data_IF_570149435132
#
_entry.id   IF_570149435132
#
_cell.length_a   1.000
_cell.length_b   1.000
_cell.length_c   1.000
_cell.angle_alpha   90.00
_cell.angle_beta   90.00
_cell.angle_gamma   90.00
#
_symmetry.space_group_name_H-M   'P 1'
#
loop_
_entity.id
_entity.type
_entity.pdbx_description
1 polymer ?
#
# COMPACT_ATOMS: atom_id res chain seq x y z
N UNK A 1 -5.52 -35.04 -5.01
CA UNK A 1 -4.79 -34.20 -5.68
C UNK A 1 -4.58 -32.52 -4.84
N UNK A 2 -4.10 -32.11 -4.15
CA UNK A 2 -4.35 -30.85 -3.53
C UNK A 2 -4.15 -29.86 -4.74
N UNK A 3 -5.34 -29.01 -5.43
CA UNK A 3 -5.16 -28.07 -6.27
C UNK A 3 -4.61 -26.91 -5.40
N UNK A 4 -3.48 -26.51 -6.02
CA UNK A 4 -2.80 -25.59 -5.63
C UNK A 4 -3.47 -24.41 -6.42
N UNK A 5 -4.07 -23.58 -5.65
CA UNK A 5 -4.82 -22.36 -5.99
C UNK A 5 -3.78 -21.15 -5.92
N UNK A 6 -3.09 -21.41 -6.87
CA UNK A 6 -2.20 -20.12 -7.22
C UNK A 6 -2.60 -19.26 -6.38
N UNK A 7 -3.99 -18.97 -6.58
CA UNK A 7 -3.88 -17.07 -7.19
C UNK A 7 -4.89 -17.05 -5.34
N UNK A 8 -4.55 -17.57 -4.76
CA UNK A 8 -5.38 -17.41 -3.30
C UNK A 8 -4.14 -17.26 -2.08
N UNK A 9 -3.10 -16.04 -2.16
CA UNK A 9 -1.96 -15.76 -1.18
C UNK A 9 -2.54 -14.71 -0.11
N UNK A 10 -2.44 -15.61 0.95
CA UNK A 10 -2.23 -14.55 2.58
C UNK A 10 -1.02 -14.03 2.30
N UNK A 11 -1.40 -12.32 1.89
CA UNK A 11 -0.65 -11.15 2.22
C UNK A 11 -1.00 -10.37 3.31
N UNK A 12 -1.61 -10.31 3.88
CA UNK A 12 -1.70 -9.72 5.48
C UNK A 12 -0.54 -9.63 6.02
N UNK A 13 -0.19 -8.68 6.88
CA UNK A 13 0.98 -8.76 7.77
C UNK A 13 -0.13 -8.60 8.60
N UNK A 14 -0.60 -8.90 10.19
CA UNK A 14 -0.77 -8.83 11.64
C UNK A 14 -0.67 -9.47 12.33
N UNK A 15 -0.28 -9.21 13.26
CA UNK A 15 0.32 -9.79 15.08
C UNK A 15 -0.87 -9.11 15.70
N UNK A 16 -0.93 -9.76 16.41
CA UNK A 16 -2.79 -9.90 17.46
C UNK A 16 -1.67 -10.04 18.94
N UNK A 17 -1.97 -9.68 19.88
CA UNK A 17 -0.83 -9.76 21.50
C UNK A 17 -1.85 -9.79 22.77
N UNK A 18 -2.51 -10.51 22.80
CA UNK A 18 -3.45 -10.65 24.06
C UNK A 18 -5.01 -10.24 23.45
N UNK A 19 -5.26 -9.86 22.31
CA UNK A 19 -6.58 -9.14 22.06
C UNK A 19 -6.82 -7.93 22.38
N UNK A 20 -5.54 -7.16 22.45
CA UNK A 20 -5.15 -6.03 23.19
C UNK A 20 -4.77 -4.88 22.33
N UNK A 21 -3.82 -5.49 21.54
CA UNK A 21 -2.88 -4.85 20.67
C UNK A 21 -3.01 -5.44 19.12
N UNK A 22 -2.50 -4.58 17.78
CA UNK A 22 -2.65 -5.41 16.87
C UNK A 22 -1.74 -4.28 15.94
N UNK A 23 -0.51 -5.15 15.68
CA UNK A 23 0.66 -4.62 14.39
C UNK A 23 -0.35 -4.94 13.04
N UNK A 24 -0.61 -3.97 12.50
CA UNK A 24 -0.80 -4.22 10.55
C UNK A 24 -0.56 -3.05 9.46
N UNK A 25 0.69 -3.63 8.49
CA UNK A 25 0.64 -2.66 7.43
C UNK A 25 1.51 -3.39 6.66
N UNK A 26 3.33 -3.08 6.17
CA UNK A 26 3.35 -3.86 4.65
C UNK A 26 4.73 -4.66 5.29
N UNK A 27 5.08 -4.49 6.47
CA UNK A 27 6.72 -4.95 7.05
C UNK A 27 6.41 -6.35 7.15
N UNK A 28 7.34 -7.10 6.87
CA UNK A 28 7.54 -8.88 6.71
C UNK A 28 8.56 -9.00 7.76
N UNK A 29 8.43 -9.84 8.43
CA UNK A 29 9.63 -11.24 8.97
C UNK A 29 10.43 -11.42 8.18
N UNK A 30 11.45 -10.82 7.77
CA UNK A 30 12.50 -10.90 7.21
C UNK A 30 13.95 -9.99 7.31
N UNK A 31 15.31 -10.54 7.29
CA UNK A 31 16.22 -10.24 7.39
C UNK A 31 17.11 -8.89 6.30
N UNK A 32 16.38 -8.81 5.19
CA UNK A 32 16.22 -7.34 4.06
C UNK A 32 15.10 -6.07 5.26
N UNK A 33 15.05 -6.02 6.34
CA UNK A 33 14.08 -5.51 6.74
C UNK A 33 14.84 -4.82 7.88
N UNK A 34 15.90 -5.67 8.29
CA UNK A 34 16.93 -5.53 9.08
C UNK A 34 18.08 -4.31 8.49
N UNK A 35 17.48 -3.13 8.88
CA UNK A 35 18.62 -1.48 8.46
C UNK A 35 18.94 -1.67 8.94
N UNK A 36 20.39 -1.51 9.45
CA UNK A 36 21.33 -1.33 10.13
C UNK A 36 21.96 -0.26 10.10
N UNK A 37 21.76 0.12 11.41
CA UNK A 37 22.54 1.97 11.54
C UNK A 37 23.78 2.60 11.30
N UNK A 38 23.81 3.40 10.61
CA UNK A 38 25.33 3.72 9.95
C UNK A 38 26.57 4.09 11.08
N UNK A 39 26.37 3.43 12.15
CA UNK A 39 27.12 3.64 13.01
C UNK A 39 27.99 2.26 13.59
N UNK A 40 27.13 1.23 13.24
CA UNK A 40 27.47 -0.12 12.52
C UNK A 40 28.58 -0.88 11.35
N UNK A 41 28.84 0.36 10.79
CA UNK A 41 29.89 -0.06 9.53
C UNK A 41 31.22 -0.77 9.84
N UNK A 42 31.25 -1.78 9.64
CA UNK A 42 32.28 -2.82 9.59
C UNK A 42 31.86 -3.36 7.90
N UNK A 43 32.66 -2.49 7.59
CA UNK A 43 32.16 -3.29 5.83
C UNK A 43 31.29 -3.33 5.08
N UNK A 44 30.46 -2.23 4.50
CA UNK A 44 29.43 -2.07 3.55
C UNK A 44 29.96 -3.28 2.74
N UNK A 45 29.02 -4.16 2.56
CA UNK A 45 28.69 -5.34 1.15
C UNK A 45 28.01 -4.07 0.31
N UNK A 46 28.74 -4.31 -0.91
CA UNK A 46 28.29 -3.63 -2.04
C UNK A 46 26.90 -3.94 -2.46
N UNK A 47 25.89 -3.08 -1.70
CA UNK A 47 24.35 -3.74 -2.24
C UNK A 47 22.98 -3.56 -1.49
N UNK A 48 22.95 -3.16 -0.36
CA UNK A 48 22.21 -3.63 1.07
C UNK A 48 21.07 -2.17 1.11
N UNK A 49 20.92 -2.08 -0.01
CA UNK A 49 19.45 -0.59 -0.18
C UNK A 49 18.61 -1.04 1.05
N UNK A 50 17.98 -0.49 1.91
CA UNK A 50 16.91 -0.70 3.04
C UNK A 50 15.96 -0.69 2.71
N UNK A 51 15.21 -0.99 3.27
CA UNK A 51 13.34 -1.30 3.16
C UNK A 51 12.89 -0.74 3.70
N UNK A 52 12.17 0.26 2.83
CA UNK A 52 11.03 1.33 3.86
C UNK A 52 9.57 1.12 3.40
N UNK A 53 9.26 1.07 4.97
CA UNK A 53 8.10 0.36 5.01
C UNK A 53 7.36 0.91 5.96
N UNK A 54 6.15 0.72 6.00
CA UNK A 54 5.04 1.30 7.26
C UNK A 54 3.88 -0.03 7.76
N UNK A 55 4.48 0.43 9.04
CA UNK A 55 3.29 -0.19 9.99
C UNK A 55 2.27 0.50 11.16
N UNK A 56 1.41 -0.13 11.12
CA UNK A 56 0.36 0.93 12.25
C UNK A 56 0.48 0.35 13.38
N UNK A 57 0.77 0.39 14.76
CA UNK A 57 -0.06 -0.36 16.27
C UNK A 57 -1.11 0.35 16.53
N UNK A 58 -2.18 -0.49 16.86
CA UNK A 58 -3.26 0.11 17.41
C UNK A 58 -3.66 -1.10 18.49
N UNK A 59 -4.79 -0.34 19.49
CA UNK A 59 -5.68 -0.35 20.76
C UNK A 59 -7.08 0.08 20.49
N UNK A 60 -7.58 -0.93 21.59
CA UNK A 60 -9.10 -0.66 21.58
C UNK A 60 -9.78 -1.84 20.83
N UNK A 61 -10.82 -1.12 20.79
CA UNK A 61 -11.92 -2.22 19.93
C UNK A 61 -12.15 -2.99 18.84
N UNK A 62 -11.30 -2.13 18.12
CA UNK A 62 -11.22 -2.33 16.22
C UNK A 62 -10.39 -3.96 16.71
N UNK A 63 -9.21 -3.80 17.73
CA UNK A 63 -8.37 -5.13 17.83
C UNK A 63 -8.91 -6.45 17.79
N UNK A 64 -10.32 -6.10 18.19
CA UNK A 64 -10.94 -7.35 18.17
C UNK A 64 -11.25 -7.89 16.81
N UNK A 65 -11.33 -7.05 15.79
CA UNK A 65 -11.71 -7.27 14.32
C UNK A 65 -10.38 -7.98 13.82
N UNK A 66 -9.50 -7.45 13.53
CA UNK A 66 -8.22 -7.94 13.42
C UNK A 66 -7.52 -8.84 14.01
N UNK A 67 -8.31 -9.69 15.53
CA UNK A 67 -8.28 -11.21 16.15
C UNK A 67 -9.34 -11.96 15.14
N UNK A 68 -10.23 -11.98 14.57
CA UNK A 68 -11.10 -12.35 14.21
C UNK A 68 -10.96 -12.78 12.95
N UNK A 69 -10.03 -11.85 12.14
CA UNK A 69 -9.62 -11.94 10.87
C UNK A 69 -8.50 -13.29 10.68
N UNK A 70 -7.65 -13.22 11.69
CA UNK A 70 -6.61 -14.08 12.52
C UNK A 70 -7.53 -15.02 12.17
N UNK A 71 -8.42 -15.62 13.17
CA UNK A 71 -8.90 -16.66 13.65
C UNK A 71 -9.56 -17.89 12.49
N UNK A 72 -9.98 -16.42 11.97
CA UNK A 72 -11.11 -17.16 10.26
C UNK A 72 -10.11 -17.47 9.51
N UNK A 73 -8.81 -16.89 9.55
CA UNK A 73 -7.66 -17.37 8.40
C UNK A 73 -6.96 -18.65 8.83
N UNK A 74 -6.71 -18.88 10.25
CA UNK A 74 -6.18 -19.84 10.89
C UNK A 74 -7.03 -21.18 10.73
N UNK A 75 -8.55 -21.24 10.65
CA UNK A 75 -9.69 -21.65 10.72
C UNK A 75 -9.51 -22.40 8.87
N UNK A 76 -9.22 -21.44 8.49
CA UNK A 76 -9.48 -22.01 7.06
C UNK A 76 -8.09 -22.82 6.08
N UNK A 77 -6.93 -22.43 7.18
CA UNK A 77 -5.48 -23.07 6.71
C UNK A 77 -5.80 -24.47 7.56
N UNK A 78 -6.72 -24.81 8.62
CA UNK A 78 -7.08 -26.19 9.13
C UNK A 78 -6.32 -25.73 10.15
N UNK A 79 -6.08 -25.12 10.72
CA UNK A 79 -5.43 -25.19 11.98
C UNK A 79 -6.18 -25.56 13.58
N UNK A 80 -5.28 -25.93 14.74
CA UNK A 80 -5.72 -26.36 15.61
C UNK A 80 -7.38 -25.54 15.79
N UNK A 81 -8.38 -25.55 16.39
CA UNK A 81 -9.42 -24.92 17.42
C UNK A 81 -8.58 -23.67 17.94
N UNK A 82 -9.32 -22.37 17.86
CA UNK A 82 -8.34 -21.48 18.16
C UNK A 82 -9.63 -20.35 18.37
N UNK A 83 -9.39 -20.03 19.81
CA UNK A 83 -10.95 -18.73 20.44
C UNK A 83 -10.24 -17.66 20.48
N UNK A 84 -11.17 -16.60 19.21
CA UNK A 84 -10.37 -14.94 19.47
C UNK A 84 -10.81 -14.60 21.42
N UNK A 85 -9.86 -13.85 21.48
CA UNK A 85 -9.66 -12.66 22.67
C UNK A 85 -11.73 -12.68 22.83
N UNK A 86 -11.65 -12.79 24.17
CA UNK A 86 -13.34 -11.55 24.85
C UNK A 86 -12.51 -10.57 24.21
N UNK A 87 -13.69 -9.58 23.67
CA UNK A 87 -13.22 -8.25 23.20
C UNK A 87 -13.12 -7.43 24.29
N UNK A 88 -11.90 -7.12 24.18
CA UNK A 88 -12.19 -5.05 25.12
C UNK A 88 -13.06 -3.94 24.72
N UNK A 89 -14.04 -3.60 25.07
CA UNK A 89 -14.82 -2.92 25.19
C UNK A 89 -14.44 -1.30 25.43
N UNK A 90 -13.66 -1.28 26.16
CA UNK A 90 -12.68 -0.33 26.80
C UNK A 90 -12.08 0.89 25.30
N UNK A 91 -12.98 2.31 25.48
CA UNK A 91 -12.67 3.27 24.39
C UNK A 91 -11.69 4.35 25.42
N UNK A 92 -10.33 3.69 24.64
CA UNK A 92 -9.29 5.00 25.58
C UNK A 92 -9.16 5.97 24.88
N UNK A 93 -8.76 5.40 22.92
CA UNK A 93 -8.82 6.85 22.48
C UNK A 93 -9.76 7.68 21.78
N UNK A 94 -9.53 8.36 20.94
CA UNK A 94 -10.37 9.40 20.00
C UNK A 94 -10.81 9.17 18.90
N UNK A 95 -9.59 8.02 18.60
CA UNK A 95 -9.71 8.27 16.81
C UNK A 95 -10.53 7.00 16.34
N UNK A 96 -11.12 7.23 15.48
CA UNK A 96 -12.13 6.33 14.85
C UNK A 96 -11.48 5.38 13.70
N UNK A 97 -11.16 4.45 14.07
CA UNK A 97 -10.39 3.01 13.03
C UNK A 97 -11.50 2.17 12.81
N UNK A 98 -10.90 1.85 11.70
CA UNK A 98 -11.83 0.53 10.66
C UNK A 98 -10.69 -0.29 10.24
N UNK A 99 -11.01 -1.67 11.09
CA UNK A 99 -10.02 -2.63 9.83
C UNK A 99 -10.74 -3.17 8.69
N UNK A 100 -10.24 -3.04 8.08
CA UNK A 100 -10.87 -3.35 6.08
C UNK A 100 -10.18 -5.21 6.19
N UNK A 101 -11.02 -5.86 6.02
CA UNK A 101 -10.71 -7.28 4.85
C UNK A 101 -10.55 -7.03 3.66
N UNK A 102 -9.34 -7.07 3.03
CA UNK A 102 -9.23 -7.41 1.45
C UNK A 102 -9.46 -8.93 0.89
N UNK A 103 -10.25 -10.16 1.64
CA UNK A 103 -10.30 -11.20 1.07
C UNK A 103 -11.15 -10.96 -0.20
N UNK A 104 -11.15 -11.67 -1.06
CA UNK A 104 -11.36 -11.41 -1.98
C UNK A 104 -13.19 -12.41 -2.51
N UNK A 105 -13.69 -12.02 -1.46
CA UNK A 105 -14.96 -13.09 -1.33
C UNK A 105 -15.81 -13.24 -2.64
N UNK A 106 -15.91 -11.50 -3.70
CA UNK A 106 -16.70 -11.21 -4.12
C UNK A 106 -16.23 -10.54 -5.06
N UNK A 107 -15.21 -10.54 -5.20
CA UNK A 107 -14.03 -10.30 -6.45
C UNK A 107 -14.01 -8.94 -6.53
N UNK A 108 -14.27 -8.54 -5.28
CA UNK A 108 -14.55 -7.03 -5.43
C UNK A 108 -14.16 -6.49 -3.74
N UNK A 109 -13.25 -6.40 -3.63
CA UNK A 109 -12.06 -6.06 -1.76
C UNK A 109 -13.09 -4.93 -1.38
N UNK A 110 -13.64 -5.21 -0.47
CA UNK A 110 -13.89 -3.74 0.46
C UNK A 110 -12.59 -3.00 0.59
N UNK A 111 -11.53 -2.87 0.80
CA UNK A 111 -10.44 -2.13 0.74
C UNK A 111 -10.54 -1.34 -0.66
N UNK A 112 -10.05 -1.80 -1.58
CA UNK A 112 -10.63 -1.53 -2.89
C UNK A 112 -11.36 0.21 -3.41
N UNK A 113 -12.38 -1.13 -2.85
CA UNK A 113 -13.67 0.36 -2.67
C UNK A 113 -13.67 1.10 -1.68
N UNK A 114 -13.33 0.98 -0.69
CA UNK A 114 -13.09 2.09 0.08
C UNK A 114 -12.37 3.43 -0.27
N UNK A 115 -11.16 2.90 -0.68
CA UNK A 115 -9.86 3.65 -1.28
C UNK A 115 -10.93 4.43 -2.49
N UNK A 116 -11.09 4.22 -3.83
CA UNK A 116 -11.87 4.48 -4.56
C UNK A 116 -12.68 5.40 -4.30
N UNK A 117 -13.81 5.24 -3.20
CA UNK A 117 -14.53 5.91 -2.57
C UNK A 117 -13.82 7.52 -2.18
N UNK A 118 -13.33 7.46 -1.03
CA UNK A 118 -12.30 8.20 -0.73
C UNK A 118 -11.35 9.17 -1.39
N UNK A 119 -11.12 8.52 -2.86
CA UNK A 119 -10.26 9.30 -3.91
C UNK A 119 -11.50 10.03 -4.63
N UNK A 120 -12.51 9.55 -4.92
CA UNK A 120 -13.75 10.16 -5.07
C UNK A 120 -14.58 11.61 -4.20
N UNK A 121 -14.80 11.11 -3.02
CA UNK A 121 -14.67 12.10 -2.08
C UNK A 121 -13.55 13.54 -1.75
N UNK A 122 -12.35 12.65 -2.28
CA UNK A 122 -11.32 14.26 -1.83
C UNK A 122 -11.74 15.27 -2.56
N UNK A 123 -11.25 16.50 -1.29
CA UNK A 123 -11.57 17.88 -1.47
C UNK A 123 -9.94 18.63 -1.88
N UNK A 124 -9.46 18.07 -1.57
CA UNK A 124 -7.90 18.74 -1.41
C UNK A 124 -6.45 18.45 -2.01
N UNK A 125 -6.10 17.52 -1.29
CA UNK A 125 -5.47 16.08 -1.71
C UNK A 125 -5.55 14.69 -1.41
N UNK A 126 -4.72 14.22 -2.64
CA UNK A 126 -4.15 12.39 -2.07
C UNK A 126 -3.15 12.44 -2.32
N UNK A 127 -2.32 11.73 -1.06
CA UNK A 127 -1.39 11.43 -1.38
C UNK A 127 -0.97 10.06 -0.85
N UNK A 128 -0.31 9.55 -1.94
CA UNK A 128 -0.35 7.80 -2.17
C UNK A 128 1.21 7.47 -2.07
N UNK A 129 1.92 6.64 -1.26
CA UNK A 129 3.01 6.09 -1.17
C UNK A 129 2.99 4.40 -1.50
N UNK A 130 3.08 3.87 -2.21
CA UNK A 130 3.17 2.24 -2.62
C UNK A 130 4.43 1.78 -2.97
N UNK A 131 4.88 0.38 -3.00
CA UNK A 131 5.40 -0.17 -3.05
C UNK A 131 5.53 -0.87 -4.57
N UNK A 132 4.28 -1.12 -5.04
CA UNK A 132 3.74 -1.96 -6.26
C UNK A 132 2.60 -0.52 -7.00
N UNK A 133 2.76 -0.22 -8.50
CA UNK A 133 1.49 0.13 -8.81
C UNK A 133 1.27 -0.36 -10.39
N UNK A 134 0.55 -0.71 -10.14
CA UNK A 134 0.09 -1.63 -11.67
C UNK A 134 -1.44 -1.41 -11.53
N UNK A 135 -2.16 -0.19 -10.97
CA UNK A 135 -3.58 0.02 -10.98
C UNK A 135 -4.37 -0.20 -11.84
N UNK A 136 -5.58 -0.97 -11.15
CA UNK A 136 -6.67 -1.41 -12.19
C UNK A 136 -7.13 0.18 -13.16
N UNK A 137 -7.83 0.36 -14.03
CA UNK A 137 -8.34 1.26 -14.81
C UNK A 137 -9.50 2.33 -14.11
N UNK A 138 -9.94 1.75 -13.10
CA UNK A 138 -10.57 2.59 -12.31
C UNK A 138 -10.18 3.79 -11.12
N UNK A 139 -8.89 2.81 -11.08
CA UNK A 139 -8.30 3.56 -10.11
C UNK A 139 -7.45 4.82 -10.89
N UNK A 140 -6.66 4.81 -12.02
CA UNK A 140 -6.45 5.58 -12.86
C UNK A 140 -7.40 6.57 -13.38
N UNK A 141 -9.07 6.36 -13.73
CA UNK A 141 -10.04 7.07 -13.61
C UNK A 141 -9.65 8.33 -12.05
N UNK A 142 -10.10 7.62 -11.15
CA UNK A 142 -10.27 7.81 -9.92
C UNK A 142 -9.30 9.17 -9.34
N UNK A 143 -8.17 9.21 -9.96
CA UNK A 143 -6.67 10.01 -9.60
C UNK A 143 -7.20 10.72 -10.77
N UNK A 144 -6.90 10.68 -11.59
CA UNK A 144 -7.67 12.01 -12.88
C UNK A 144 -8.22 12.88 -13.21
N UNK A 145 -9.60 12.18 -12.57
CA UNK A 145 -10.89 12.51 -12.18
C UNK A 145 -10.36 13.97 -10.90
N UNK A 146 -9.77 13.16 -9.95
CA UNK A 146 -9.36 13.91 -8.69
C UNK A 146 -8.58 15.38 -9.11
N UNK A 147 -7.56 14.74 -10.01
CA UNK A 147 -6.64 15.93 -10.16
C UNK A 147 -7.27 17.18 -11.19
N UNK A 148 -8.45 16.32 -12.03
CA UNK A 148 -8.81 17.17 -13.29
C UNK A 148 -9.90 18.84 -12.39
N UNK A 149 -10.41 17.71 -10.93
CA UNK A 149 -11.12 18.59 -10.44
C UNK A 149 -10.84 19.70 -9.51
N UNK A 150 -9.15 19.67 -9.33
CA UNK A 150 -8.05 20.73 -9.08
C UNK A 150 -7.71 19.98 -7.44
N UNK A 151 -7.92 19.29 -7.28
CA UNK A 151 -7.10 18.11 -6.20
C UNK A 151 -5.85 17.97 -6.40
N UNK A 152 -4.93 18.30 -5.28
CA UNK A 152 -3.47 17.92 -5.11
C UNK A 152 -3.24 16.43 -5.21
N UNK A 153 -2.98 15.75 -6.41
CA UNK A 153 -2.60 14.64 -6.35
C UNK A 153 -1.20 14.60 -6.45
N UNK A 154 -0.31 13.25 -5.50
CA UNK A 154 0.73 12.79 -5.48
C UNK A 154 0.92 11.47 -5.16
N UNK A 155 1.55 10.74 -6.34
CA UNK A 155 1.77 9.05 -6.11
C UNK A 155 3.67 9.04 -6.00
N UNK A 156 3.89 8.32 -4.92
CA UNK A 156 5.36 8.06 -4.39
C UNK A 156 5.48 6.47 -4.90
N UNK A 157 6.26 6.32 -6.16
CA UNK A 157 6.53 4.88 -6.55
C UNK A 157 8.10 4.21 -6.32
N UNK A 158 8.39 3.11 -6.09
CA UNK A 158 9.82 3.01 -6.28
C UNK A 158 10.51 3.25 -7.87
N UNK A 159 11.52 4.35 -7.33
CA UNK A 159 12.48 3.91 -8.42
C UNK A 159 13.10 2.41 -8.60
N UNK A 160 13.44 1.45 -7.32
CA UNK A 160 13.94 0.49 -7.63
C UNK A 160 13.22 -0.40 -7.00
N UNK A 161 12.42 -1.41 -7.29
CA UNK A 161 11.56 -2.61 -6.48
C UNK A 161 12.24 -3.88 -6.43
N UNK A 162 11.98 -4.88 -6.16
CA UNK A 162 12.26 -6.10 -5.92
C UNK A 162 11.69 -7.04 -6.74
N UNK A 163 10.84 -5.81 -8.22
CA UNK A 163 10.31 -6.78 -9.50
C UNK A 163 10.37 -5.52 -10.54
N UNK A 164 11.12 -5.61 -10.96
CA UNK A 164 10.98 -5.05 -11.72
C UNK A 164 10.39 -4.78 -13.62
N UNK A 165 9.70 -5.83 -13.46
CA UNK A 165 8.24 -5.77 -14.45
C UNK A 165 7.06 -4.91 -13.54
N UNK A 166 6.51 -4.64 -12.14
CA UNK A 166 6.09 -4.38 -11.75
C UNK A 166 5.87 -2.76 -11.85
N UNK A 167 7.37 -2.29 -11.70
CA UNK A 167 7.96 -0.70 -11.87
C UNK A 167 8.17 -0.45 -13.28
N UNK A 168 8.16 -1.48 -14.48
CA UNK A 168 7.79 -1.23 -16.24
C UNK A 168 6.44 -1.04 -15.91
N UNK A 169 5.65 -1.74 -15.33
CA UNK A 169 4.12 -2.08 -15.44
C UNK A 169 3.79 -0.57 -14.96
N UNK A 170 3.82 -0.46 -14.38
CA UNK A 170 3.46 1.31 -13.23
C UNK A 170 4.02 2.42 -14.22
N UNK A 171 5.01 2.48 -15.03
CA UNK A 171 5.94 3.55 -16.09
C UNK A 171 4.52 3.74 -17.02
N UNK A 172 4.43 2.40 -17.20
CA UNK A 172 3.20 2.63 -18.42
C UNK A 172 2.07 3.33 -18.48
N UNK A 173 1.14 3.69 -17.65
CA UNK A 173 0.51 4.93 -16.88
C UNK A 173 0.94 6.30 -16.29
N UNK A 174 2.11 6.49 -16.39
CA UNK A 174 3.09 7.76 -16.45
C UNK A 174 2.51 9.03 -17.07
N UNK A 175 2.38 8.98 -18.44
CA UNK A 175 2.13 9.40 -19.13
C UNK A 175 0.22 10.04 -19.13
N UNK A 176 -0.42 9.29 -18.74
CA UNK A 176 -1.68 9.31 -18.91
C UNK A 176 -2.24 10.11 -17.11
N UNK A 177 -1.37 9.79 -16.14
CA UNK A 177 -1.70 10.23 -15.24
C UNK A 177 -1.18 11.93 -14.96
N UNK A 178 0.41 12.03 -15.62
CA UNK A 178 0.93 13.32 -16.11
C UNK A 178 -0.26 14.16 -16.79
N UNK A 179 -0.62 13.69 -17.57
CA UNK A 179 -1.45 14.42 -18.61
C UNK A 179 -3.26 15.06 -17.50
N UNK A 180 -3.45 14.51 -16.58
CA UNK A 180 -4.14 14.70 -16.10
C UNK A 180 -3.76 15.85 -15.15
N UNK A 181 -2.76 15.89 -14.87
CA UNK A 181 -2.51 16.76 -13.64
C UNK A 181 -1.77 16.10 -12.25
N UNK A 182 -1.76 14.81 -12.66
CA UNK A 182 -1.25 14.07 -11.10
C UNK A 182 0.30 14.28 -11.12
N UNK A 183 0.82 14.40 -10.15
CA UNK A 183 2.52 14.17 -9.85
C UNK A 183 2.64 13.08 -9.25
N UNK A 184 4.12 12.68 -10.33
CA UNK A 184 4.35 11.55 -9.85
C UNK A 184 5.57 11.35 -9.34
N UNK A 185 6.27 10.60 -8.54
CA UNK A 185 7.36 10.89 -7.49
C UNK A 185 8.24 9.34 -7.55
N UNK A 186 9.47 9.19 -8.10
CA UNK A 186 10.04 8.30 -7.73
C UNK A 186 10.87 8.18 -6.46
N UNK A 187 10.72 7.22 -6.05
CA UNK A 187 11.58 7.19 -4.42
C UNK A 187 13.26 6.18 -4.56
N UNK A 188 14.04 7.15 -4.13
CA UNK A 188 15.47 6.86 -4.59
C UNK A 188 16.09 6.50 -3.35
N UNK A 189 17.53 5.39 -3.08
CA UNK A 189 17.45 5.21 -1.87
C UNK A 189 17.52 4.46 -0.64
N UNK A 190 16.07 3.99 -1.11
CA UNK A 190 15.55 2.76 -0.32
C UNK A 190 14.79 1.75 -1.24
N UNK A 191 14.45 0.48 -1.13
CA UNK A 191 13.00 -0.37 -1.57
C UNK A 191 12.16 0.21 -1.03
N UNK A 192 11.17 0.80 -1.74
CA UNK A 192 10.48 1.22 -1.39
C UNK A 192 9.04 0.05 -0.98
N UNK A 193 8.59 -0.14 -0.10
CA UNK A 193 7.37 -1.30 0.12
C UNK A 193 6.31 -0.89 0.92
N UNK A 194 6.34 0.49 1.54
CA UNK A 194 5.21 0.86 1.75
C UNK A 194 3.68 0.65 1.15
N UNK A 195 2.37 0.84 1.72
CA UNK A 195 1.17 0.96 1.12
C UNK A 195 0.01 1.63 2.27
N UNK A 196 1.00 3.10 1.91
CA UNK A 196 -0.30 3.72 2.37
C UNK A 196 -0.31 4.92 1.67
N UNK A 197 -2.22 5.64 2.18
CA UNK A 197 -2.53 7.10 1.62
C UNK A 197 -3.04 8.10 3.02
N UNK A 198 -3.26 9.17 2.38
CA UNK A 198 -3.99 9.86 2.87
C UNK A 198 -4.12 11.32 2.35
N UNK A 199 -6.20 11.51 2.72
CA UNK A 199 -6.35 11.90 1.81
C UNK A 199 -7.02 13.27 2.83
N UNK A 200 -7.07 14.50 2.17
CA UNK A 200 -7.50 15.56 2.72
C UNK A 200 -6.97 15.95 4.05
N UNK A 201 -5.64 15.36 4.67
CA UNK A 201 -5.46 15.06 5.74
C UNK A 201 -6.12 14.53 7.11
N UNK A 202 -7.23 14.16 6.63
CA UNK A 202 -8.52 13.22 7.16
C UNK A 202 -8.93 12.05 7.52
N UNK A 203 -9.04 11.61 6.31
CA UNK A 203 -8.63 9.80 6.01
C UNK A 203 -7.30 9.22 5.46
N UNK A 204 -6.80 8.48 6.29
CA UNK A 204 -5.76 7.48 6.13
C UNK A 204 -5.60 6.26 6.39
N UNK A 205 -5.01 5.31 5.40
CA UNK A 205 -4.81 3.88 5.53
C UNK A 205 -3.56 3.55 5.31
N UNK A 206 -3.40 2.58 6.18
CA UNK A 206 -1.87 1.88 6.40
C UNK A 206 -2.44 0.45 6.49
N UNK A 207 -1.39 -0.26 5.68
CA UNK A 207 -1.89 -1.96 5.37
C UNK A 207 -1.03 -2.46 4.44
N UNK A 208 -1.62 -3.76 4.10
CA UNK A 208 -0.77 -4.88 2.84
C UNK A 208 -1.44 -4.53 1.35
N UNK A 209 -2.19 -3.99 1.54
CA UNK A 209 -2.94 -3.84 -0.11
C UNK A 209 -2.10 -2.80 -1.10
N UNK A 210 -1.61 -3.55 -1.98
CA UNK A 210 -0.86 -2.81 -3.00
C UNK A 210 -2.03 -2.03 -3.50
N UNK A 211 -1.29 -1.79 -5.00
CA UNK A 211 -2.04 -0.46 -5.81
C UNK A 211 -1.91 -1.55 -7.35
N UNK A 212 -2.41 -2.93 -6.95
CA UNK A 212 -1.66 -3.65 -7.98
C UNK A 212 -3.60 -4.62 -8.46
N UNK A 213 -2.97 -5.41 -9.71
CA UNK A 213 -4.19 -6.49 -10.34
C UNK A 213 -4.83 -7.65 -9.55
N UNK A 214 -3.09 -7.80 -8.98
CA UNK A 214 -3.35 -8.97 -7.84
C UNK A 214 -3.71 -8.96 -6.85
N UNK A 215 -3.39 -7.53 -6.15
CA UNK A 215 -3.93 -7.29 -4.92
C UNK A 215 -5.12 -6.94 -4.44
N UNK A 216 -5.67 -6.14 -5.75
CA UNK A 216 -7.05 -6.49 -6.03
C UNK A 216 -8.13 -7.28 -6.36
N UNK A 217 -7.53 -8.55 -6.58
CA UNK A 217 -8.36 -9.51 -7.31
C UNK A 217 -8.35 -10.98 -6.46
N UNK A 218 -7.14 -11.09 -5.76
CA UNK A 218 -6.70 -12.29 -5.93
C UNK A 218 -5.77 -12.70 -3.94
N UNK A 219 -5.07 -11.85 -4.02
CA UNK A 219 -4.84 -12.00 -2.43
C UNK A 219 -5.96 -11.04 -1.03
N UNK A 220 -5.59 -11.99 -0.67
CA UNK A 220 -5.96 -11.41 0.72
C UNK A 220 -4.78 -10.84 1.25
N UNK A 221 -5.78 -9.46 1.89
CA UNK A 221 -5.38 -8.14 2.33
C UNK A 221 -5.91 -7.99 3.85
N UNK A 222 -4.99 -6.73 4.11
CA UNK A 222 -5.89 -6.37 5.76
C UNK A 222 -5.43 -4.86 5.72
N UNK A 223 -6.22 -4.07 5.44
CA UNK A 223 -5.38 -2.54 6.22
C UNK A 223 -6.26 -1.92 7.59
N UNK A 224 -5.70 -0.81 8.07
CA UNK A 224 -6.08 0.13 8.96
C UNK A 224 -6.64 1.67 8.30
N UNK A 225 -7.72 1.65 8.43
CA UNK A 225 -8.38 3.18 7.92
C UNK A 225 -8.43 3.69 9.67
N UNK A 226 -7.79 5.05 9.38
CA UNK A 226 -7.44 5.78 10.22
C UNK A 226 -8.43 7.18 10.31
N UNK A 227 -9.69 7.39 11.01
CA UNK A 227 -10.02 9.21 10.45
C UNK A 227 -9.57 9.93 11.36
N UNK A 228 -9.45 11.22 10.91
CA UNK A 228 -9.26 12.24 11.86
C UNK A 228 -7.77 13.26 11.26
N UNK A 229 -7.41 14.45 11.81
CA UNK A 229 -6.82 15.63 11.80
C UNK A 229 -5.01 14.67 12.23
N UNK A 230 -5.50 14.14 13.49
CA UNK A 230 -4.27 14.26 14.17
C UNK A 230 -3.42 13.10 13.92
N UNK A 231 -3.97 11.84 13.23
CA UNK A 231 -3.44 10.80 12.71
C UNK A 231 -2.95 10.98 10.88
N UNK A 232 -3.98 11.85 10.42
CA UNK A 232 -3.94 12.38 8.93
C UNK A 232 -2.28 13.57 8.81
N UNK A 233 -2.37 13.84 10.28
CA UNK A 233 -1.49 14.96 10.23
C UNK A 233 0.49 14.25 10.20
N UNK A 234 0.37 13.30 11.10
CA UNK A 234 1.14 12.36 10.90
C UNK A 234 1.58 11.29 10.22
N UNK A 235 0.62 10.96 9.07
CA UNK A 235 0.42 10.62 7.50
C UNK A 235 1.34 11.54 6.81
N UNK A 236 0.75 12.54 6.46
CA UNK A 236 1.12 13.50 5.85
C UNK A 236 2.75 14.22 6.08
N UNK A 237 3.15 14.38 7.76
CA UNK A 237 4.32 14.14 7.55
C UNK A 237 5.11 13.12 7.54
N UNK A 238 4.65 11.49 7.22
CA UNK A 238 5.34 10.66 6.32
C UNK A 238 5.53 10.58 5.17
N UNK A 239 4.52 11.24 4.20
CA UNK A 239 4.90 11.39 3.09
C UNK A 239 5.69 12.29 2.81
N UNK A 240 5.81 13.65 3.37
CA UNK A 240 6.65 14.79 3.14
C UNK A 240 7.96 14.23 3.21
N UNK A 241 8.65 13.26 4.10
CA UNK A 241 10.10 12.74 3.93
C UNK A 241 10.14 11.84 3.13
N UNK A 242 8.98 11.24 2.90
CA UNK A 242 9.60 10.13 1.74
C UNK A 242 9.51 11.04 0.35
N UNK A 243 8.36 11.70 -0.13
CA UNK A 243 8.46 12.95 -0.87
C UNK A 243 10.12 13.59 -1.44
N UNK A 244 10.47 14.12 0.15
CA UNK A 244 11.83 14.71 -0.21
C UNK A 244 13.23 13.86 -0.18
N UNK A 245 12.97 12.38 -0.23
CA UNK A 245 13.60 11.45 -0.81
C UNK A 245 13.37 10.84 -2.29
N UNK A 246 12.40 11.59 -2.95
CA UNK A 246 12.44 11.31 -4.24
C UNK A 246 12.18 12.56 -4.95
N UNK A 247 12.23 11.61 -6.54
CA UNK A 247 12.60 12.53 -7.49
C UNK A 247 11.12 12.73 -8.55
N UNK A 248 10.80 13.75 -8.89
CA UNK A 248 9.17 14.19 -9.91
C UNK A 248 9.76 13.62 -11.00
N UNK A 249 8.93 13.24 -11.60
CA UNK A 249 8.71 12.96 -12.68
C UNK A 249 8.30 13.90 -13.63
N UNK A 250 8.40 14.81 -14.48
CA UNK A 250 7.95 16.03 -15.49
C UNK A 250 7.52 14.85 -17.02
N UNK A 251 6.03 15.60 -17.23
CA UNK A 251 5.61 15.23 -18.00
C UNK A 251 6.67 15.61 -19.71
N UNK A 252 7.36 16.05 -19.32
CA UNK A 252 8.45 17.33 -20.30
C UNK A 252 9.85 15.71 -20.25
N UNK A 253 10.25 15.03 -19.42
CA UNK A 253 11.33 14.58 -19.50
C UNK A 253 10.36 12.83 -19.77
N UNK A 254 9.56 12.64 -19.37
CA UNK A 254 9.31 11.28 -19.92
C UNK A 254 9.00 11.39 -21.16
N UNK A 255 8.40 12.38 -21.63
CA UNK A 255 8.09 12.25 -23.56
C UNK A 255 9.28 11.85 -24.34
N UNK A 256 10.79 12.41 -23.56
CA UNK A 256 12.07 12.23 -23.99
C UNK A 256 12.72 10.99 -23.57
N UNK A 257 12.08 9.85 -22.97
CA UNK A 257 12.45 8.49 -23.00
C UNK A 257 13.04 7.75 -24.32
N UNK A 258 13.51 7.23 -24.20
CA UNK A 258 14.39 5.92 -25.06
C UNK A 258 13.31 5.28 -25.23
N UNK A 259 13.28 4.60 -26.89
CA UNK A 259 12.26 3.80 -28.40
C UNK A 259 12.22 2.41 -27.17
N UNK A 260 13.43 2.00 -26.82
CA UNK A 260 12.97 0.47 -25.73
C UNK A 260 12.19 0.53 -24.55
N UNK A 261 12.66 1.39 -23.89
CA UNK A 261 11.68 2.10 -22.66
C UNK A 261 10.26 1.79 -23.23
N UNK A 262 9.77 2.44 -24.11
CA UNK A 262 8.39 2.73 -24.36
C UNK A 262 8.11 1.46 -24.96
N UNK A 263 8.70 0.34 -26.00
CA UNK A 263 8.46 -0.86 -25.86
C UNK A 263 8.19 -1.96 -24.62
N UNK A 264 9.04 -1.60 -23.75
CA UNK A 264 9.03 -2.31 -22.67
C UNK A 264 7.78 -1.88 -21.86
N UNK A 265 7.12 -0.86 -21.64
CA UNK A 265 5.89 -0.67 -21.23
C UNK A 265 4.77 -1.05 -22.05
N UNK A 266 4.71 -0.92 -23.34
CA UNK A 266 3.80 -1.65 -24.16
C UNK A 266 3.67 -2.90 -23.69
N UNK A 267 4.90 -3.81 -23.73
CA UNK A 267 4.56 -4.76 -23.59
C UNK A 267 3.98 -5.08 -22.16
N UNK A 268 4.60 -5.16 -21.54
CA UNK A 268 4.40 -4.86 -19.63
C UNK A 268 2.96 -4.77 -19.41
N UNK A 269 2.38 -3.39 -19.88
CA UNK A 269 0.76 -3.23 -20.16
C UNK A 269 -0.16 -4.47 -20.46
N UNK A 270 0.32 -5.21 -21.21
CA UNK A 270 -0.06 -6.57 -21.59
C UNK A 270 -0.41 -7.67 -20.63
N UNK A 271 0.81 -7.53 -20.08
CA UNK A 271 0.34 -8.67 -18.95
C UNK A 271 -0.10 -7.92 -17.28
N UNK A 272 -0.24 -6.45 -17.07
CA UNK A 272 -0.43 -6.23 -16.36
C UNK A 272 -1.47 -6.64 -15.05
N UNK A 273 -2.20 -7.47 -15.40
CA UNK A 273 -3.64 -7.92 -14.95
C UNK A 273 -3.31 -9.57 -14.27
N UNK A 274 -1.93 -10.22 -14.83
CA UNK A 274 -1.23 -10.82 -13.88
C UNK A 274 -0.11 -10.71 -13.38
N UNK A 275 0.47 -9.29 -13.23
CA UNK A 275 1.26 -9.29 -11.84
C UNK A 275 -0.33 -8.72 -10.89
#
# INVERSE_FOLDING_TARGET
>A
MKTLDINKRDHRKLLVIDGETAFTGGVNIAQVYENHHASYQHEKAPGSIPWRDTDVEVSGPVVNVFDQLFVQTWAQQKGPPLLPTPPDTAIEGTSVVQALDGSPVDGHPAIYKTLLVAMAAAHSSIHLTTGFFAPPPDMIQALECAARRGVDVRVIVPAVSDSGTTVTAGRSHYEDLLKAGVHVYERHGAVLHAKTAVIDGQWSVVGSSNLDWRSVVFNNEIDAVVMGPDFGGLMEAMFSKDLAASKEITLTAWRHRGVAERLNEVRARMVESLL
#
